data_IF_546547669403
#
_entry.id   IF_546547669403
#
_cell.length_a   1.000
_cell.length_b   1.000
_cell.length_c   1.000
_cell.angle_alpha   90.00
_cell.angle_beta   90.00
_cell.angle_gamma   90.00
#
_symmetry.space_group_name_H-M   'P 1'
#
loop_
_entity.id
_entity.type
_entity.pdbx_description
1 polymer ?
#
# COMPACT_ATOMS: atom_id res chain seq x y z
N UNK A 1 5.81 -6.31 11.67
CA UNK A 1 5.66 -7.02 10.65
C UNK A 1 4.52 -6.10 10.20
N UNK A 2 3.51 -6.06 9.20
CA UNK A 2 2.63 -5.76 8.23
C UNK A 2 1.49 -6.70 7.86
N UNK A 3 0.46 -6.65 8.61
CA UNK A 3 -0.31 -7.78 8.62
C UNK A 3 0.16 -9.24 8.95
N UNK A 4 0.54 -9.17 9.94
CA UNK A 4 1.42 -10.52 10.19
C UNK A 4 2.18 -10.80 9.62
N UNK A 5 2.61 -10.47 8.24
CA UNK A 5 3.84 -10.81 7.49
C UNK A 5 5.63 -10.44 8.06
N UNK A 6 6.17 -10.97 7.62
CA UNK A 6 8.10 -10.66 8.05
C UNK A 6 8.14 -9.76 6.94
N UNK A 7 7.62 -10.01 5.49
CA UNK A 7 7.78 -9.60 4.41
C UNK A 7 7.18 -8.14 3.60
N UNK A 8 7.89 -7.39 4.75
CA UNK A 8 7.32 -5.83 4.65
C UNK A 8 7.51 -5.23 3.16
N UNK A 9 8.35 -5.59 2.39
CA UNK A 9 8.58 -5.03 1.28
C UNK A 9 7.14 -5.62 0.46
N UNK A 10 6.60 -6.70 0.39
CA UNK A 10 5.81 -7.25 -0.17
C UNK A 10 4.13 -6.92 0.44
N UNK A 11 4.06 -6.44 1.53
CA UNK A 11 3.06 -6.14 2.61
C UNK A 11 2.85 -4.69 2.67
N UNK A 12 3.43 -3.86 2.18
CA UNK A 12 3.14 -2.69 1.81
C UNK A 12 4.08 -1.76 0.76
N UNK A 13 3.39 -0.68 -0.36
CA UNK A 13 3.97 -0.13 -0.73
C UNK A 13 3.87 1.81 -0.62
N UNK A 14 5.30 2.53 -0.42
CA UNK A 14 4.94 3.77 0.05
C UNK A 14 5.75 4.80 -1.05
N UNK A 15 5.59 6.05 -1.26
CA UNK A 15 6.06 7.10 -1.79
C UNK A 15 5.78 8.21 -1.03
N UNK A 16 5.81 8.97 -1.76
CA UNK A 16 5.85 10.71 -1.28
C UNK A 16 4.64 11.05 -1.00
N UNK A 17 3.41 10.25 -1.35
CA UNK A 17 1.99 10.88 -1.20
C UNK A 17 1.25 9.75 -0.08
N UNK A 18 1.90 8.42 -0.03
CA UNK A 18 0.93 7.70 1.03
C UNK A 18 1.30 6.45 1.49
N UNK A 19 1.15 5.79 1.99
CA UNK A 19 1.39 4.40 2.01
C UNK A 19 -0.18 3.43 1.85
N UNK A 20 0.26 2.24 1.14
CA UNK A 20 -0.76 1.13 0.51
C UNK A 20 -0.26 0.34 1.29
N UNK A 21 -1.16 -0.33 2.32
CA UNK A 21 -0.88 -1.86 2.94
C UNK A 21 -1.40 -3.17 2.69
N UNK A 22 -1.40 -4.17 3.20
CA UNK A 22 -2.19 -5.62 3.11
C UNK A 22 -3.04 -5.53 4.14
N UNK A 23 -4.15 -5.70 3.57
CA UNK A 23 -5.91 -5.67 3.96
C UNK A 23 -5.65 -6.15 5.42
N UNK A 24 -4.89 -6.70 6.18
CA UNK A 24 -4.68 -6.78 7.89
C UNK A 24 -4.01 -6.01 8.27
N UNK A 25 -3.68 -5.27 8.06
CA UNK A 25 -2.79 -3.89 9.15
C UNK A 25 -3.44 -3.73 10.35
N UNK A 26 -3.06 -3.82 11.58
CA UNK A 26 -3.56 -3.68 12.69
C UNK A 26 -3.25 -1.91 13.09
N UNK A 27 -3.97 -1.47 14.00
CA UNK A 27 -4.05 -0.48 14.61
C UNK A 27 -2.38 -0.34 15.41
N UNK A 28 -1.76 -1.02 15.71
CA UNK A 28 -0.75 -1.18 16.36
C UNK A 28 0.71 -0.91 15.29
N UNK A 29 -0.21 -1.59 14.27
CA UNK A 29 1.03 -1.73 12.46
C UNK A 29 0.92 -0.03 12.10
N UNK A 30 -0.10 0.29 12.08
CA UNK A 30 -0.61 1.55 11.12
C UNK A 30 0.15 2.74 12.05
N UNK A 31 -0.07 2.75 13.59
CA UNK A 31 0.79 3.66 14.80
C UNK A 31 2.19 3.91 14.30
N UNK A 32 2.76 2.41 13.94
CA UNK A 32 4.44 2.53 14.01
C UNK A 32 4.65 2.89 12.76
N UNK A 33 3.88 2.82 11.30
CA UNK A 33 4.13 3.38 10.38
C UNK A 33 3.74 4.80 10.20
N UNK A 34 3.04 4.83 11.05
CA UNK A 34 3.19 6.72 11.09
C UNK A 34 4.23 7.76 11.67
N UNK A 35 4.87 6.57 13.07
CA UNK A 35 5.55 7.08 13.82
C UNK A 35 6.94 7.09 12.58
N UNK A 36 7.39 6.09 12.26
CA UNK A 36 8.53 6.15 10.82
C UNK A 36 8.21 7.06 9.93
N UNK A 37 7.21 7.47 8.93
CA UNK A 37 7.26 7.89 8.02
C UNK A 37 6.50 8.50 8.08
N UNK A 38 5.92 9.33 8.81
CA UNK A 38 5.36 10.67 9.04
C UNK A 38 3.91 10.78 9.66
N UNK A 39 3.26 11.61 10.55
CA UNK A 39 2.01 11.15 11.58
C UNK A 39 0.78 11.78 10.08
N UNK A 40 1.35 12.98 9.21
CA UNK A 40 0.60 13.06 7.92
C UNK A 40 0.15 12.38 7.08
N UNK A 41 1.21 10.98 7.38
CA UNK A 41 0.87 10.25 5.60
C UNK A 41 -0.13 9.88 5.95
N UNK A 42 -1.06 9.52 4.47
CA UNK A 42 -2.50 8.61 4.34
C UNK A 42 -1.88 7.27 4.62
N UNK A 43 -2.25 6.43 5.25
CA UNK A 43 -2.24 4.93 4.95
C UNK A 43 -3.39 4.75 4.96
N UNK A 44 -4.03 3.40 4.04
CA UNK A 44 -5.07 2.93 3.33
C UNK A 44 -4.33 1.37 2.89
N UNK A 45 -5.65 0.96 3.29
CA UNK A 45 -5.13 -0.79 3.41
C UNK A 45 -5.94 -1.49 2.11
N UNK A 46 -5.40 -2.12 0.78
CA UNK A 46 -5.70 -2.58 -0.37
C UNK A 46 -5.57 -3.79 -0.90
N UNK A 47 -5.94 -4.40 -1.95
CA UNK A 47 -5.37 -5.27 -2.52
C UNK A 47 -4.81 -5.23 -4.05
N UNK A 48 -4.21 -6.13 -4.84
CA UNK A 48 -4.14 -5.80 -6.26
C UNK A 48 -4.03 -7.29 -6.72
N UNK A 49 -3.96 -7.13 -8.34
CA UNK A 49 -4.71 -8.57 -8.99
C UNK A 49 -5.33 -9.13 -8.83
N UNK A 50 -6.60 -8.68 -8.33
CA UNK A 50 -7.73 -9.12 -7.96
C UNK A 50 -8.03 -10.03 -6.44
N UNK A 51 -7.16 -8.99 -5.50
CA UNK A 51 -7.80 -9.65 -4.32
C UNK A 51 -6.27 -10.19 -3.89
N UNK A 52 -4.90 -10.25 -4.25
CA UNK A 52 -4.02 -10.81 -3.55
C UNK A 52 -3.20 -9.67 -2.32
N UNK A 53 -3.38 -10.30 -1.19
CA UNK A 53 -3.26 -9.02 -0.60
C UNK A 53 -1.62 -8.23 -0.31
N UNK A 54 -1.15 -9.10 -1.00
CA UNK A 54 0.81 -8.48 -1.37
C UNK A 54 0.81 -7.56 -1.88
N UNK A 55 0.82 -6.42 -2.26
CA UNK A 55 0.25 -4.95 -2.44
C UNK A 55 1.73 -4.74 -3.42
N UNK A 56 2.64 -5.52 -2.66
CA UNK A 56 3.95 -5.01 -3.22
C UNK A 56 4.56 -5.94 -4.75
N UNK A 57 4.19 -7.49 -4.62
CA UNK A 57 3.66 -8.31 -5.62
C UNK A 57 3.67 -7.57 -7.08
N UNK A 58 2.62 -6.22 -7.08
CA UNK A 58 1.64 -5.52 -7.90
C UNK A 58 2.00 -4.66 -8.62
N UNK A 59 2.87 -3.76 -7.66
CA UNK A 59 3.04 -2.67 -7.94
C UNK A 59 4.42 -1.81 -7.36
N UNK A 60 5.09 -1.06 -8.35
CA UNK A 60 5.95 -0.40 -8.26
C UNK A 60 5.51 1.07 -8.54
N UNK A 61 6.69 1.86 -7.90
CA UNK A 61 5.68 3.09 -7.38
C UNK A 61 7.10 4.36 -7.30
N UNK A 62 6.80 5.44 -7.74
CA UNK A 62 7.79 6.30 -7.32
C UNK A 62 6.91 7.65 -7.26
N UNK A 63 7.71 8.94 -7.42
CA UNK A 63 7.21 10.28 -6.86
C UNK A 63 6.57 10.88 -7.97
N UNK A 64 6.59 10.09 -9.09
CA UNK A 64 6.02 10.38 -10.03
C UNK A 64 4.76 9.87 -11.26
N UNK A 65 4.63 8.49 -10.46
CA UNK A 65 3.56 7.52 -11.48
C UNK A 65 4.07 6.01 -10.39
N UNK A 66 3.03 5.34 -10.84
CA UNK A 66 2.66 4.03 -10.66
C UNK A 66 2.80 2.77 -11.86
N UNK A 67 2.99 2.00 -11.59
CA UNK A 67 3.14 1.28 -12.52
C UNK A 67 2.12 -0.16 -11.34
N UNK A 68 1.30 -0.74 -12.32
CA UNK A 68 0.40 -1.78 -11.59
C UNK A 68 0.00 -3.01 -12.14
N UNK A 69 0.04 -4.31 -11.69
CA UNK A 69 -0.46 -5.24 -12.81
C UNK A 69 -1.82 -5.34 -13.39
N UNK A 70 -1.51 -5.89 -14.47
CA UNK A 70 -2.60 -6.37 -15.36
C UNK A 70 -4.30 -6.62 -15.30
N UNK A 71 -4.44 -7.64 -14.04
CA UNK A 71 -4.84 -7.79 -13.89
C UNK A 71 -5.86 -7.23 -12.28
N UNK A 72 -5.08 -5.97 -12.07
CA UNK A 72 -6.11 -5.20 -11.28
C UNK A 72 -7.32 -4.91 -11.23
N UNK A 73 -8.33 -4.59 -10.45
CA UNK A 73 -9.88 -4.38 -10.84
C UNK A 73 -9.73 -2.75 -10.81
N UNK A 74 -10.55 -2.12 -11.14
CA UNK A 74 -11.22 -0.98 -11.14
C UNK A 74 -11.12 -0.06 -10.12
N UNK A 75 -11.62 -1.01 -8.69
CA UNK A 75 -11.48 -0.73 -7.39
C UNK A 75 -10.61 -0.58 -6.76
N UNK A 76 -9.74 -1.54 -7.20
CA UNK A 76 -7.92 -1.70 -6.55
C UNK A 76 -7.15 -0.32 -7.43
N UNK A 77 -7.80 -0.10 -8.36
CA UNK A 77 -7.02 1.05 -9.13
C UNK A 77 -7.23 2.68 -8.21
N UNK A 78 -9.14 2.74 -8.15
CA UNK A 78 -8.86 3.60 -7.47
C UNK A 78 -8.46 3.77 -6.08
N UNK A 79 -8.01 2.54 -5.41
CA UNK A 79 -7.64 2.95 -3.92
C UNK A 79 -6.03 3.02 -3.74
N UNK A 80 -5.41 2.72 -5.04
CA UNK A 80 -4.18 3.02 -5.70
C UNK A 80 -3.80 4.24 -5.75
N UNK A 81 -4.58 4.85 -6.58
CA UNK A 81 -5.02 6.46 -6.98
C UNK A 81 -4.83 6.85 -5.53
N UNK A 82 -5.79 6.85 -5.22
CA UNK A 82 -6.38 7.79 -3.99
C UNK A 82 -5.30 7.76 -3.10
N UNK A 83 -4.15 6.64 -2.80
CA UNK A 83 -2.88 6.85 -1.91
C UNK A 83 -1.42 6.71 -2.27
N UNK A 84 -1.61 6.58 -3.75
CA UNK A 84 -0.09 6.79 -3.95
C UNK A 84 -0.05 7.44 -5.10
N UNK A 85 -1.02 8.58 -6.05
CA UNK A 85 -0.97 9.52 -6.46
C UNK A 85 -1.28 10.92 -5.49
N UNK A 86 -0.91 11.95 -6.44
CA UNK A 86 -1.57 13.58 -6.17
C UNK A 86 -3.09 13.37 -6.14
#
# INVERSE_FOLDING_TARGET
TIGDSGLVGMSAVINKYGILCHPDLSDDEEKLLKEVFGEEREINIGTVNRGTPFVGSGIITNSKGVIVGDKSTGVELMRIESTLLP
#
